data_IF_871118813565
#
_entry.id   IF_871118813565
#
_cell.length_a   1.000
_cell.length_b   1.000
_cell.length_c   1.000
_cell.angle_alpha   90.00
_cell.angle_beta   90.00
_cell.angle_gamma   90.00
#
_symmetry.space_group_name_H-M   'P 1'
#
loop_
_entity.id
_entity.type
_entity.pdbx_description
1 polymer ?
#
# COMPACT_ATOMS: atom_id res chain seq x y z
N UNK A 1 8.59 22.25 10.65
CA UNK A 1 10.10 21.73 10.40
C UNK A 1 10.32 20.59 11.83
N UNK A 2 10.99 19.48 11.71
CA UNK A 2 11.24 18.51 12.49
C UNK A 2 12.92 17.88 12.52
N UNK A 3 13.72 17.88 13.78
CA UNK A 3 15.03 17.47 13.72
C UNK A 3 15.22 15.98 14.30
N UNK A 4 16.56 15.82 13.60
CA UNK A 4 17.20 14.37 14.55
C UNK A 4 17.06 14.61 15.98
N UNK A 5 16.31 13.17 16.11
CA UNK A 5 15.75 12.93 17.66
C UNK A 5 14.38 13.42 18.05
N UNK A 6 13.75 14.30 17.25
CA UNK A 6 12.37 14.48 17.51
C UNK A 6 11.27 13.23 17.43
N UNK A 7 10.39 13.12 18.41
CA UNK A 7 9.45 12.33 18.17
C UNK A 7 8.19 12.37 17.64
N UNK A 8 7.79 12.18 16.84
CA UNK A 8 6.82 12.44 15.40
C UNK A 8 5.19 11.29 15.67
N UNK A 9 4.46 11.13 16.06
CA UNK A 9 3.31 10.34 15.93
C UNK A 9 2.37 10.18 14.59
N UNK A 10 3.07 8.91 14.01
CA UNK A 10 2.58 8.48 12.21
C UNK A 10 1.25 8.00 12.79
N UNK A 11 0.30 8.54 11.93
CA UNK A 11 -1.04 8.68 11.95
C UNK A 11 -1.50 7.36 10.43
N UNK A 12 -0.90 7.32 9.85
CA UNK A 12 -0.95 6.07 8.40
C UNK A 12 0.75 6.37 7.70
N UNK A 13 0.65 5.36 6.41
CA UNK A 13 1.23 5.24 5.87
C UNK A 13 0.62 5.44 4.44
N UNK A 14 1.16 6.51 3.77
CA UNK A 14 0.82 6.77 2.13
C UNK A 14 1.16 6.31 1.21
N UNK A 15 2.06 5.64 1.25
CA UNK A 15 2.88 4.92 0.42
C UNK A 15 4.32 4.47 0.64
N UNK A 16 4.74 3.76 -0.13
CA UNK A 16 5.91 3.21 0.49
C UNK A 16 7.13 3.84 1.00
N UNK A 17 6.88 5.24 0.27
CA UNK A 17 7.99 6.30 0.63
C UNK A 17 7.79 7.53 1.38
N UNK A 18 6.05 7.23 2.25
CA UNK A 18 5.78 8.41 2.67
C UNK A 18 5.01 7.94 3.78
N UNK A 19 4.94 8.65 4.83
CA UNK A 19 3.92 8.19 5.79
C UNK A 19 3.26 9.84 6.11
N UNK A 20 1.82 10.20 6.53
CA UNK A 20 1.52 11.19 7.50
C UNK A 20 1.66 10.73 8.67
N UNK A 21 2.34 11.94 9.41
CA UNK A 21 2.75 12.16 10.95
C UNK A 21 2.03 13.53 11.41
N UNK A 22 1.93 13.45 12.64
CA UNK A 22 1.86 14.72 13.64
C UNK A 22 3.08 15.08 14.42
N UNK A 23 3.08 16.26 14.74
CA UNK A 23 4.39 16.91 15.01
C UNK A 23 4.09 18.29 15.64
N UNK A 24 3.79 18.49 17.01
CA UNK A 24 2.96 19.75 17.42
C UNK A 24 1.84 20.36 16.94
N UNK A 25 1.11 19.26 16.79
CA UNK A 25 -0.56 19.55 16.50
C UNK A 25 -0.83 19.73 14.56
N UNK A 26 0.74 19.68 14.59
CA UNK A 26 0.62 19.50 12.74
C UNK A 26 0.32 18.83 12.13
N UNK A 27 0.12 18.38 11.03
CA UNK A 27 0.14 17.38 10.31
C UNK A 27 0.97 17.34 9.00
N UNK A 28 1.54 16.56 8.47
CA UNK A 28 2.55 16.61 7.58
C UNK A 28 3.15 15.47 6.63
N UNK A 29 3.38 15.13 5.45
CA UNK A 29 3.91 14.20 5.30
C UNK A 29 5.83 14.07 5.81
N UNK A 30 5.85 12.92 6.01
CA UNK A 30 7.31 12.42 6.25
C UNK A 30 7.74 11.29 5.47
N UNK A 31 9.12 11.43 4.77
CA UNK A 31 9.97 10.31 3.82
C UNK A 31 10.24 9.49 4.65
N UNK A 32 9.69 8.02 4.54
CA UNK A 32 10.35 6.78 5.04
C UNK A 32 11.74 6.54 5.11
N UNK A 33 12.47 7.34 4.24
CA UNK A 33 14.23 7.36 5.09
C UNK A 33 14.74 8.03 5.82
N UNK A 34 13.46 8.96 6.01
CA UNK A 34 14.09 10.13 7.30
C UNK A 34 13.77 9.92 8.70
N UNK A 35 13.10 8.69 8.85
CA UNK A 35 12.49 8.55 10.39
C UNK A 35 12.65 6.55 10.51
N UNK A 36 12.87 7.03 11.87
CA UNK A 36 12.60 5.66 12.48
C UNK A 36 11.73 5.25 12.96
N UNK A 37 10.54 3.92 12.68
CA UNK A 37 9.58 3.02 13.01
C UNK A 37 10.01 3.17 14.62
N UNK A 38 9.41 3.42 16.02
CA UNK A 38 9.47 3.00 17.34
C UNK A 38 8.84 2.28 17.78
N UNK A 39 8.81 0.65 17.61
CA UNK A 39 7.54 0.14 18.21
C UNK A 39 7.20 0.61 19.59
N UNK A 40 6.13 0.85 19.50
CA UNK A 40 5.65 1.26 21.01
C UNK A 40 5.11 -0.19 21.99
N UNK A 41 5.73 -0.19 23.48
CA UNK A 41 5.79 -1.38 23.81
C UNK A 41 4.64 -2.52 23.81
N UNK A 42 5.03 -3.69 23.28
CA UNK A 42 3.61 -4.42 22.70
C UNK A 42 2.77 -4.24 21.91
N UNK A 43 2.69 -3.04 21.02
CA UNK A 43 1.75 -3.09 19.82
C UNK A 43 3.04 -3.27 18.86
N UNK A 44 2.24 -4.50 18.20
CA UNK A 44 2.79 -4.85 16.46
C UNK A 44 2.54 -3.48 15.74
N UNK A 45 3.06 -3.44 15.31
CA UNK A 45 2.97 -2.48 13.72
C UNK A 45 1.17 -2.21 13.31
N UNK A 46 1.01 -1.14 13.34
CA UNK A 46 -0.70 -0.49 13.09
C UNK A 46 -0.76 -1.54 12.09
N UNK A 47 -1.79 -2.82 11.55
CA UNK A 47 -2.17 -3.45 10.77
C UNK A 47 -2.19 -2.42 9.26
N UNK A 48 -1.58 -1.84 8.13
CA UNK A 48 -1.40 -1.78 7.16
C UNK A 48 -2.79 -2.04 6.72
N UNK A 49 -4.02 -0.42 6.83
CA UNK A 49 -5.07 -1.52 5.92
C UNK A 49 -4.87 -1.52 4.50
N UNK A 50 -5.19 -2.56 4.33
CA UNK A 50 -5.06 -2.99 3.10
C UNK A 50 -5.56 -1.91 1.97
N UNK A 51 -4.59 -1.02 1.43
CA UNK A 51 -5.18 0.04 1.04
C UNK A 51 -6.29 -0.07 -0.65
N UNK A 52 -7.45 -0.34 -0.49
CA UNK A 52 -8.57 -0.69 -1.07
C UNK A 52 -8.49 -2.16 -1.32
N UNK A 53 -9.15 -2.92 -0.46
CA UNK A 53 -9.55 -4.24 -0.68
C UNK A 53 -11.22 -3.58 -2.14
N UNK A 54 -11.11 -3.86 -3.06
CA UNK A 54 -12.17 -3.28 -3.91
C UNK A 54 -11.64 -4.73 -4.76
N UNK A 55 -12.92 -5.02 -5.33
CA UNK A 55 -13.23 -5.95 -6.65
C UNK A 55 -13.06 -5.05 -7.71
N UNK A 56 -12.28 -5.69 -9.16
CA UNK A 56 -12.56 -5.01 -10.34
C UNK A 56 -13.30 -5.98 -11.06
N UNK A 57 -13.25 -5.76 -12.30
CA UNK A 57 -14.10 -6.61 -13.55
C UNK A 57 -13.18 -6.24 -14.67
N UNK A 58 -12.42 -7.54 -14.83
CA UNK A 58 -11.27 -7.39 -16.29
C UNK A 58 -12.59 -6.95 -17.42
N UNK A 59 -12.11 -6.17 -18.47
CA UNK A 59 -13.26 -5.58 -19.39
C UNK A 59 -12.63 -6.71 -20.48
N UNK A 60 -11.60 -6.88 -20.96
CA UNK A 60 -10.95 -7.38 -21.81
C UNK A 60 -9.94 -8.77 -21.34
N UNK A 61 -9.74 -9.88 -22.26
CA UNK A 61 -8.72 -11.10 -21.55
C UNK A 61 -7.14 -10.49 -21.53
N UNK A 62 -6.45 -11.21 -21.11
CA UNK A 62 -5.27 -10.78 -20.79
C UNK A 62 -4.79 -11.97 -20.59
N UNK A 63 -3.35 -12.01 -20.81
CA UNK A 63 -2.47 -13.73 -20.75
C UNK A 63 -1.39 -13.19 -20.69
N UNK A 64 -0.84 -13.68 -19.08
CA UNK A 64 0.58 -13.35 -18.51
C UNK A 64 1.44 -13.60 -18.95
N UNK A 65 2.18 -12.28 -19.77
CA UNK A 65 3.82 -12.66 -20.10
C UNK A 65 4.89 -12.80 -19.51
N UNK A 66 4.32 -12.88 -18.34
CA UNK A 66 5.58 -12.63 -17.36
C UNK A 66 5.03 -13.65 -15.73
N UNK A 67 6.12 -14.35 -15.00
CA UNK A 67 5.68 -14.81 -13.61
C UNK A 67 5.44 -14.13 -12.71
N UNK A 68 5.49 -13.06 -13.18
CA UNK A 68 4.99 -11.67 -11.73
C UNK A 68 3.28 -11.00 -12.61
N UNK A 69 2.50 -11.51 -13.38
CA UNK A 69 1.67 -11.10 -13.77
C UNK A 69 0.29 -11.77 -13.80
N UNK A 70 -1.22 -11.53 -14.08
CA UNK A 70 -2.37 -12.01 -13.76
C UNK A 70 -2.72 -12.21 -14.81
N UNK A 71 -3.08 -13.71 -15.46
CA UNK A 71 -4.13 -13.68 -16.55
C UNK A 71 -5.42 -13.63 -16.44
N UNK A 72 -6.09 -12.77 -17.36
CA UNK A 72 -7.73 -12.88 -17.05
C UNK A 72 -8.44 -12.87 -18.12
N UNK A 73 -9.63 -13.37 -17.93
CA UNK A 73 -10.67 -13.49 -18.58
C UNK A 73 -11.62 -12.49 -18.45
N UNK A 74 -12.08 -11.72 -19.63
CA UNK A 74 -12.77 -10.61 -19.67
C UNK A 74 -14.29 -11.10 -19.20
N UNK A 75 -14.65 -9.99 -18.27
CA UNK A 75 -16.07 -10.69 -16.99
C UNK A 75 -15.62 -11.13 -15.98
N UNK A 76 -13.84 -11.69 -16.12
CA UNK A 76 -13.52 -12.43 -14.00
C UNK A 76 -13.24 -11.30 -13.20
N UNK A 77 -13.76 -11.67 -12.10
CA UNK A 77 -13.69 -10.68 -10.96
C UNK A 77 -12.77 -10.91 -10.72
N UNK A 78 -11.51 -9.71 -10.18
CA UNK A 78 -10.46 -9.84 -9.30
C UNK A 78 -10.16 -9.05 -8.22
N UNK A 79 -10.02 -9.41 -7.26
CA UNK A 79 -9.73 -8.37 -5.85
C UNK A 79 -8.44 -7.98 -6.05
N UNK A 80 -8.43 -6.82 -6.12
CA UNK A 80 -7.51 -5.88 -5.96
C UNK A 80 -6.80 -5.68 -4.49
N UNK A 81 -5.43 -5.63 -4.28
CA UNK A 81 -4.57 -6.14 -3.11
C UNK A 81 -3.95 -4.88 -3.01
N UNK A 82 -3.02 -4.50 -3.68
CA UNK A 82 -2.53 -3.11 -3.87
C UNK A 82 -2.12 -1.82 -5.20
N UNK A 83 -2.69 -0.76 -4.95
CA UNK A 83 -2.06 -0.27 -6.40
C UNK A 83 -0.16 0.05 -6.60
N UNK A 84 0.11 -0.71 -7.69
CA UNK A 84 1.47 -0.34 -8.19
C UNK A 84 2.07 1.05 -8.59
N UNK A 85 1.34 1.41 -8.71
CA UNK A 85 1.03 3.28 -9.73
C UNK A 85 0.13 3.50 -10.05
N UNK A 86 -0.34 5.01 -11.45
CA UNK A 86 -1.68 4.93 -11.81
C UNK A 86 -1.60 4.16 -12.82
N UNK A 87 -0.92 3.15 -13.22
CA UNK A 87 -1.57 2.33 -14.62
C UNK A 87 -2.03 0.84 -14.35
N UNK A 88 -0.84 0.35 -12.84
CA UNK A 88 -0.97 -0.75 -12.31
C UNK A 88 -1.55 -0.88 -11.08
N UNK A 89 -2.36 -2.19 -11.08
CA UNK A 89 -2.44 -2.46 -9.56
C UNK A 89 -2.19 -4.23 -9.34
N UNK A 90 -1.90 -4.30 -8.38
CA UNK A 90 -2.09 -5.89 -7.88
C UNK A 90 -3.45 -6.39 -7.45
N UNK A 91 -3.90 -7.47 -7.88
CA UNK A 91 -4.63 -8.37 -7.53
C UNK A 91 -5.03 -9.89 -7.37
N UNK A 92 -5.71 -10.58 -7.04
CA UNK A 92 -5.55 -11.75 -7.04
C UNK A 92 -7.43 -12.25 -7.07
N UNK A 93 -6.92 -13.99 -7.70
CA UNK A 93 -8.29 -14.48 -8.55
C UNK A 93 -7.57 -15.85 -7.54
N UNK A 94 -9.04 -16.07 -6.91
CA UNK A 94 -8.14 -17.36 -6.05
C UNK A 94 -6.95 -17.54 -4.96
N UNK A 95 -6.21 -18.58 -5.24
CA UNK A 95 -4.80 -18.21 -4.94
C UNK A 95 -3.43 -17.49 -5.85
N UNK A 96 -4.23 -17.43 -7.06
CA UNK A 96 -3.12 -16.24 -8.09
C UNK A 96 -3.07 -15.48 -7.76
N UNK A 97 -1.92 -14.76 -7.30
CA UNK A 97 -1.45 -13.22 -7.48
C UNK A 97 -0.42 -12.71 -8.08
N UNK A 98 -0.94 -11.25 -8.86
CA UNK A 98 -0.04 -10.82 -10.17
C UNK A 98 -0.81 -9.27 -9.99
N UNK A 99 -0.07 -8.59 -10.82
CA UNK A 99 -0.36 -7.14 -11.37
C UNK A 99 -0.93 -7.64 -12.30
#
# INVERSE_FOLDING_TARGET
SFKKGDIIYLRRQIDKNWYEGEHNAMIGLLPANYIEILPRDGAKPLPKKPQREGKARAKFNFTAQTTVELSLLKGELVTLTRRVDDNWFEGRIGNKKGI
#
